data_IF_768231070584
#
_entry.id   IF_768231070584
#
_cell.length_a   1.000
_cell.length_b   1.000
_cell.length_c   1.000
_cell.angle_alpha   90.00
_cell.angle_beta   90.00
_cell.angle_gamma   90.00
#
_symmetry.space_group_name_H-M   'P 1'
#
loop_
_entity.id
_entity.type
_entity.pdbx_description
1 polymer ?
#
# COMPACT_ATOMS: atom_id res chain seq x y z
N UNK A 1 15.28 7.19 12.30
CA UNK A 1 14.76 6.44 10.68
C UNK A 1 13.56 6.27 10.66
N UNK A 2 12.93 6.59 9.95
CA UNK A 2 11.30 5.96 10.02
C UNK A 2 10.60 5.24 8.33
N UNK A 3 10.05 4.20 9.45
CA UNK A 3 9.58 3.10 8.36
C UNK A 3 8.06 2.82 8.45
N UNK A 4 7.24 3.40 7.37
CA UNK A 4 6.00 3.19 7.31
C UNK A 4 5.86 1.81 6.45
N UNK A 5 4.57 1.03 7.31
CA UNK A 5 3.87 -0.41 6.55
C UNK A 5 2.40 0.55 5.96
N UNK A 6 2.64 0.12 4.22
CA UNK A 6 1.10 1.02 3.81
C UNK A 6 0.82 -0.48 3.24
N UNK A 7 -0.69 -0.87 3.39
CA UNK A 7 -1.51 -1.67 2.69
C UNK A 7 -2.73 -1.35 2.88
N UNK A 8 -3.54 -2.35 2.36
CA UNK A 8 -5.03 -2.34 2.19
C UNK A 8 -5.91 -2.86 1.40
N UNK A 9 -6.87 -2.83 1.01
CA UNK A 9 -7.62 -3.44 -0.21
C UNK A 9 -7.32 -3.79 -1.29
N UNK A 10 -7.55 -5.11 -1.55
CA UNK A 10 -7.47 -5.78 -3.02
C UNK A 10 -8.14 -5.04 -3.82
N UNK A 11 -7.91 -5.17 -5.22
CA UNK A 11 -8.17 -4.46 -6.08
C UNK A 11 -9.58 -4.89 -6.36
N UNK A 12 -9.99 -6.43 -6.46
CA UNK A 12 -11.42 -6.64 -6.69
C UNK A 12 -12.19 -6.39 -5.76
N UNK A 13 -11.38 -5.85 -4.35
CA UNK A 13 -12.59 -5.64 -2.63
C UNK A 13 -13.08 -4.24 -3.53
N UNK A 14 -12.44 -3.68 -3.99
CA UNK A 14 -12.73 -2.15 -4.51
C UNK A 14 -13.56 -1.96 -5.76
N UNK A 15 -13.47 -3.62 -6.45
CA UNK A 15 -14.10 -3.26 -7.75
C UNK A 15 -13.41 -2.62 -8.73
N UNK A 16 -12.35 -2.56 -8.71
CA UNK A 16 -11.14 -1.52 -9.41
C UNK A 16 -10.36 -2.65 -10.05
N UNK A 17 -10.85 -2.98 -11.39
CA UNK A 17 -9.91 -3.79 -12.14
C UNK A 17 -9.51 -2.84 -13.05
N UNK A 18 -9.52 -2.20 -13.56
CA UNK A 18 -8.85 -1.00 -14.99
C UNK A 18 -8.18 -0.05 -13.94
N UNK A 19 -6.92 -0.54 -14.48
CA UNK A 19 -5.59 0.81 -13.80
C UNK A 19 -6.19 2.15 -14.21
N UNK A 20 -6.69 2.56 -15.20
CA UNK A 20 -7.31 3.88 -16.02
C UNK A 20 -8.23 4.69 -15.77
N UNK A 21 -9.24 3.33 -14.49
CA UNK A 21 -10.63 3.94 -14.02
C UNK A 21 -10.19 5.02 -13.20
N UNK A 22 -10.97 5.95 -13.57
CA UNK A 22 -10.87 7.62 -12.26
C UNK A 22 -11.30 7.16 -10.84
N UNK A 23 -11.80 5.76 -10.54
CA UNK A 23 -11.04 4.95 -9.29
C UNK A 23 -10.32 4.80 -8.73
N UNK A 24 -9.85 4.16 -9.68
CA UNK A 24 -7.78 3.63 -9.58
C UNK A 24 -6.56 5.33 -9.37
N UNK A 25 -7.97 6.06 -10.09
CA UNK A 25 -6.65 7.48 -10.36
C UNK A 25 -6.79 7.85 -8.72
N UNK A 26 -8.19 8.24 -8.16
CA UNK A 26 -8.62 9.14 -7.47
C UNK A 26 -8.23 8.01 -6.42
N UNK A 27 -7.96 6.59 -5.70
CA UNK A 27 -6.78 5.80 -4.92
C UNK A 27 -5.71 6.35 -4.48
N UNK A 28 -4.78 5.95 -5.73
CA UNK A 28 -3.31 6.65 -6.50
C UNK A 28 -2.92 8.26 -5.81
N UNK A 29 -3.95 9.18 -6.11
CA UNK A 29 -3.79 10.81 -5.90
C UNK A 29 -4.26 10.68 -4.21
N UNK A 30 -5.09 10.14 -3.62
CA UNK A 30 -5.19 9.68 -2.02
C UNK A 30 -3.60 9.64 -1.18
N UNK A 31 -3.47 8.33 -2.10
CA UNK A 31 -2.20 7.36 -1.41
C UNK A 31 -0.49 8.37 -1.54
N UNK A 32 -1.01 9.64 -2.80
CA UNK A 32 0.36 10.23 -3.61
C UNK A 32 0.41 11.29 -2.14
N UNK A 33 -0.76 12.10 -1.88
CA UNK A 33 -0.64 12.88 -0.85
C UNK A 33 -0.72 12.45 0.76
N UNK A 34 -0.76 11.66 1.26
CA UNK A 34 -0.54 10.61 2.19
C UNK A 34 1.02 10.09 2.21
N UNK A 35 1.70 9.86 1.33
CA UNK A 35 2.68 9.26 1.27
C UNK A 35 3.61 10.72 1.27
N UNK A 36 3.21 12.28 0.79
CA UNK A 36 4.18 12.92 0.41
C UNK A 36 3.91 13.52 2.49
N UNK A 37 2.82 13.39 2.87
CA UNK A 37 3.12 13.92 4.10
C UNK A 37 3.57 12.97 4.99
N UNK A 38 3.76 11.98 5.11
CA UNK A 38 4.55 10.74 5.47
C UNK A 38 6.46 10.85 5.17
N UNK A 39 6.57 11.64 3.87
CA UNK A 39 8.26 11.65 3.66
C UNK A 39 8.61 12.95 4.13
N UNK A 40 7.54 14.16 4.07
CA UNK A 40 7.71 15.26 4.56
C UNK A 40 8.10 15.28 6.43
N UNK A 41 7.45 14.22 6.97
CA UNK A 41 7.55 14.14 8.35
C UNK A 41 8.97 13.08 8.15
N UNK A 42 9.80 12.97 7.81
CA UNK A 42 11.31 12.05 8.05
C UNK A 42 11.13 10.79 7.51
N UNK A 43 10.09 9.89 6.82
CA UNK A 43 10.03 8.60 6.03
C UNK A 43 11.05 8.39 5.41
N UNK A 44 11.52 7.34 5.89
CA UNK A 44 12.61 6.99 5.32
C UNK A 44 12.43 5.77 4.43
N UNK A 45 11.71 5.29 4.64
CA UNK A 45 11.22 3.52 4.19
C UNK A 45 9.95 3.61 4.18
N UNK A 46 8.82 3.59 2.88
CA UNK A 46 7.88 2.96 2.62
C UNK A 46 8.15 1.22 2.54
N UNK A 47 7.21 0.55 3.49
CA UNK A 47 7.34 -0.64 3.43
C UNK A 47 6.30 -1.79 3.06
N UNK A 48 5.96 -2.10 2.14
CA UNK A 48 4.67 -2.92 1.25
C UNK A 48 4.78 -4.10 1.58
N UNK A 49 3.68 -4.88 1.11
CA UNK A 49 3.49 -6.15 0.57
C UNK A 49 3.72 -6.16 -1.20
N UNK A 50 3.14 -7.25 -2.39
CA UNK A 50 3.04 -7.04 -3.47
C UNK A 50 1.38 -7.23 -3.77
N UNK A 51 0.35 -7.42 -2.83
CA UNK A 51 -0.77 -7.63 -3.42
C UNK A 51 -1.50 -6.77 -4.39
N UNK A 52 -2.51 -7.84 -4.99
CA UNK A 52 -3.00 -6.58 -6.14
C UNK A 52 -4.35 -5.98 -5.42
N UNK A 53 -3.84 -4.77 -5.81
CA UNK A 53 -4.52 -3.32 -5.56
C UNK A 53 -3.41 -2.26 -4.40
N UNK A 54 -4.15 -1.84 -3.35
CA UNK A 54 -3.58 -0.93 -2.51
C UNK A 54 -1.95 -1.29 -2.61
N UNK A 55 -1.52 -1.98 -2.41
CA UNK A 55 0.06 -2.12 -2.34
C UNK A 55 0.82 -2.18 -3.65
N UNK A 56 -0.02 -2.72 -4.92
CA UNK A 56 1.00 -2.92 -5.99
C UNK A 56 0.88 -0.83 -6.18
N UNK A 57 -0.27 -0.18 -5.76
CA UNK A 57 -0.76 1.61 -6.08
C UNK A 57 0.15 2.06 -5.40
N UNK A 58 0.78 1.82 -4.19
CA UNK A 58 1.53 2.21 -3.32
C UNK A 58 2.73 2.25 -3.78
N UNK A 59 3.58 1.06 -4.42
CA UNK A 59 5.00 0.97 -5.40
C UNK A 59 5.03 1.87 -6.32
N UNK A 60 4.10 1.88 -6.93
CA UNK A 60 3.81 2.72 -8.42
C UNK A 60 3.79 4.19 -7.78
N UNK A 61 2.79 4.38 -7.07
CA UNK A 61 2.87 6.06 -6.77
C UNK A 61 4.00 6.49 -5.78
N UNK A 62 4.96 6.03 -4.87
CA UNK A 62 5.80 5.88 -4.12
C UNK A 62 7.25 6.17 -5.33
N UNK A 63 7.27 5.34 -6.22
CA UNK A 63 8.38 4.98 -7.74
C UNK A 63 8.01 6.35 -8.09
N UNK A 64 6.92 6.64 -8.47
CA UNK A 64 6.65 8.14 -9.35
C UNK A 64 7.27 9.55 -8.60
N UNK A 65 7.13 9.58 -7.45
CA UNK A 65 7.57 10.63 -5.83
C UNK A 65 8.90 10.21 -5.70
N UNK A 66 9.58 9.61 -6.21
CA UNK A 66 11.41 10.01 -6.02
C UNK A 66 11.76 10.64 -7.22
N UNK A 67 10.74 10.94 -8.74
CA UNK A 67 11.27 12.14 -8.94
C UNK A 67 11.20 13.68 -8.60
N UNK A 68 10.45 14.11 -7.17
CA UNK A 68 9.97 15.02 -6.59
C UNK A 68 11.37 14.97 -5.29
N UNK A 69 11.39 13.54 -4.78
CA UNK A 69 11.94 13.74 -3.21
C UNK A 69 13.10 12.76 -3.85
N UNK A 70 13.92 13.06 -4.75
CA UNK A 70 15.34 12.26 -4.84
C UNK A 70 15.85 11.77 -3.88
N UNK A 71 16.46 10.86 -3.13
CA UNK A 71 17.06 10.14 -2.04
C UNK A 71 16.87 10.09 -1.00
N UNK A 72 15.27 10.47 -1.07
CA UNK A 72 14.83 11.08 0.52
C UNK A 72 14.13 9.95 1.12
N UNK A 73 13.86 9.00 0.46
CA UNK A 73 13.42 7.69 1.03
C UNK A 73 13.53 6.37 0.23
N UNK A 74 13.13 5.83 0.70
CA UNK A 74 13.78 3.90 -0.07
C UNK A 74 12.51 3.46 0.10
N UNK A 75 12.00 2.22 -0.95
CA UNK A 75 10.56 1.60 -1.15
C UNK A 75 11.09 -0.11 -0.79
N UNK A 76 10.51 -1.09 0.28
CA UNK A 76 10.75 -2.09 0.66
C UNK A 76 9.62 -3.02 0.32
N UNK A 77 9.82 -3.98 -1.02
CA UNK A 77 8.62 -4.77 -0.87
C UNK A 77 8.46 -5.90 -0.70
N UNK A 78 7.83 -6.80 0.65
CA UNK A 78 8.19 -8.01 1.06
C UNK A 78 7.05 -8.63 0.84
N UNK A 79 7.63 -10.15 0.60
CA UNK A 79 6.34 -11.31 0.23
C UNK A 79 6.38 -12.23 1.25
N UNK A 80 5.27 -12.61 1.64
CA UNK A 80 4.88 -13.23 3.10
C UNK A 80 6.05 -14.75 2.64
N UNK A 81 6.02 -15.46 1.48
CA UNK A 81 6.40 -16.36 0.60
C UNK A 81 6.73 -16.18 -0.51
N UNK A 82 7.59 -17.27 -0.81
CA UNK A 82 8.07 -17.64 -2.04
C UNK A 82 7.29 -17.97 -3.53
N UNK A 83 7.48 -17.79 -4.53
CA UNK A 83 6.67 -18.10 -5.65
C UNK A 83 5.26 -17.40 -5.67
N UNK A 84 5.25 -16.38 -4.56
CA UNK A 84 3.95 -15.77 -4.28
C UNK A 84 3.58 -15.05 -5.87
N UNK A 85 2.30 -14.84 -6.04
CA UNK A 85 1.32 -14.44 -7.19
C UNK A 85 1.40 -15.64 -8.12
N UNK A 86 2.37 -17.17 -7.55
CA UNK A 86 2.19 -18.14 -8.94
C UNK A 86 0.95 -18.42 -9.55
N UNK A 87 0.03 -18.19 -8.65
CA UNK A 87 -1.79 -18.67 -9.18
C UNK A 87 -2.50 -17.69 -9.91
N UNK A 88 -1.51 -16.40 -10.29
CA UNK A 88 -2.30 -15.69 -10.96
C UNK A 88 -2.22 -15.41 -12.47
N UNK A 89 -2.71 -14.89 -13.18
CA UNK A 89 -2.97 -15.10 -14.88
C UNK A 89 -1.54 -14.17 -15.39
N UNK A 90 -0.99 -14.17 -16.56
CA UNK A 90 -0.27 -13.85 -16.79
C UNK A 90 0.09 -12.04 -16.89
N UNK A 91 -1.21 -11.27 -16.83
CA UNK A 91 -1.12 -9.98 -17.08
C UNK A 91 -0.42 -9.51 -15.29
N UNK A 92 -1.72 -10.27 -14.32
CA UNK A 92 -1.15 -10.14 -12.97
C UNK A 92 0.53 -10.48 -12.71
N UNK A 93 1.15 -11.45 -13.14
CA UNK A 93 2.61 -12.03 -12.62
C UNK A 93 3.55 -10.79 -13.43
N UNK A 94 3.17 -10.72 -15.00
CA UNK A 94 4.36 -9.65 -15.06
C UNK A 94 4.15 -8.06 -14.58
N UNK A 95 2.65 -7.96 -13.79
CA UNK A 95 2.83 -6.46 -12.85
C UNK A 95 3.34 -6.56 -11.64
N UNK A 96 3.14 -8.13 -10.49
CA UNK A 96 4.35 -8.33 -9.80
C UNK A 96 5.47 -8.12 -10.27
N UNK A 97 5.95 -8.46 -11.08
CA UNK A 97 7.62 -8.25 -11.59
C UNK A 97 7.54 -6.75 -11.93
N UNK A 98 6.95 -6.34 -12.41
CA UNK A 98 7.20 -4.87 -12.72
C UNK A 98 7.54 -3.73 -10.78
N UNK A 99 6.18 -4.32 -10.53
CA UNK A 99 6.31 -3.59 -8.98
C UNK A 99 7.73 -3.86 -8.06
N UNK A 100 8.14 -5.91 -8.46
CA UNK A 100 9.28 -5.45 -7.85
C UNK A 100 10.12 -5.02 -8.14
N UNK A 101 10.56 -5.03 -9.62
CA UNK A 101 11.53 -4.09 -9.99
C UNK A 101 11.80 -2.42 -9.62
N UNK A 102 10.75 -1.97 -9.38
CA UNK A 102 10.68 -0.22 -8.92
C UNK A 102 11.07 -0.27 -7.16
N UNK A 103 11.08 -1.69 -6.68
CA UNK A 103 11.25 -1.15 -5.08
C UNK A 103 12.76 -1.41 -5.45
N UNK A 104 13.99 -0.67 -3.72
CA UNK A 104 15.12 -0.84 -3.52
C UNK A 104 15.10 -1.85 -3.14
N UNK A 105 14.36 -2.78 -2.32
CA UNK A 105 14.55 -3.24 -2.10
C UNK A 105 13.46 -4.85 -1.96
N UNK A 106 13.82 -5.76 -2.28
CA UNK A 106 12.62 -6.95 -1.87
C UNK A 106 13.00 -8.21 -1.57
N UNK A 107 12.52 -9.01 -0.57
CA UNK A 107 12.67 -10.09 -0.17
C UNK A 107 11.57 -11.09 0.01
N UNK A 108 11.54 -12.40 0.34
CA UNK A 108 10.56 -12.94 0.89
C UNK A 108 10.96 -13.51 2.70
N UNK A 109 9.52 -13.41 3.39
CA UNK A 109 9.81 -13.58 4.93
C UNK A 109 9.66 -15.03 5.15
N UNK A 110 9.42 -16.07 4.09
CA UNK A 110 9.70 -17.42 4.23
C UNK A 110 9.72 -17.59 2.68
N UNK A 111 11.37 -18.63 2.63
CA UNK A 111 11.22 -18.85 1.56
C UNK A 111 10.83 -20.49 0.78
N UNK A 112 10.34 -20.81 1.37
CA UNK A 112 9.11 -22.07 1.26
C UNK A 112 7.93 -21.49 0.38
N UNK A 113 7.50 -22.28 -0.70
CA UNK A 113 6.11 -21.87 -1.34
C UNK A 113 4.86 -21.52 -0.07
N UNK A 114 3.92 -20.71 -0.56
CA UNK A 114 2.49 -21.14 0.76
C UNK A 114 2.44 -22.09 1.01
N UNK A 115 1.99 -22.75 1.94
CA UNK A 115 1.42 -24.59 2.69
C UNK A 115 0.53 -23.70 3.80
N UNK A 116 0.78 -22.59 4.83
CA UNK A 116 -0.35 -22.38 5.77
C UNK A 116 -0.36 -21.10 6.21
N UNK A 117 -1.73 -20.85 6.71
CA UNK A 117 -2.06 -19.70 7.25
C UNK A 117 -0.47 -18.74 8.58
N UNK A 118 -0.01 -19.70 8.63
CA UNK A 118 0.49 -19.23 10.16
C UNK A 118 2.07 -18.22 8.62
N UNK A 119 2.24 -18.56 7.81
CA UNK A 119 3.40 -17.59 6.81
C UNK A 119 2.77 -16.26 6.81
N UNK A 120 1.47 -16.32 6.57
CA UNK A 120 0.75 -14.80 6.52
C UNK A 120 0.76 -14.03 8.04
N UNK A 121 0.64 -14.80 9.18
CA UNK A 121 0.70 -14.31 10.35
C UNK A 121 1.82 -13.82 10.77
N UNK A 122 3.11 -14.50 10.37
CA UNK A 122 4.49 -14.55 10.32
C UNK A 122 5.23 -12.84 9.33
N UNK A 123 4.46 -13.06 8.78
CA UNK A 123 4.87 -11.68 7.81
C UNK A 123 4.10 -10.28 8.59
N UNK A 124 2.72 -10.19 8.47
CA UNK A 124 2.25 -9.21 9.70
C UNK A 124 3.44 -9.14 10.48
N UNK A 125 4.02 -10.37 11.47
CA UNK A 125 5.00 -10.11 12.78
C UNK A 125 5.99 -9.40 12.21
N UNK A 126 6.73 -9.73 11.18
CA UNK A 126 7.76 -8.76 10.56
C UNK A 126 7.12 -7.75 10.30
N UNK A 127 6.16 -7.07 9.46
CA UNK A 127 6.05 -5.89 9.27
C UNK A 127 5.92 -5.12 10.57
N UNK A 128 4.94 -5.17 11.41
CA UNK A 128 4.68 -5.05 12.82
C UNK A 128 5.97 -4.53 13.53
N UNK A 129 7.02 -5.37 13.33
CA UNK A 129 8.64 -5.47 14.12
C UNK A 129 9.32 -4.65 13.44
N UNK A 130 9.18 -4.42 12.05
CA UNK A 130 10.23 -3.83 11.16
C UNK A 130 9.50 -2.48 10.48
N UNK A 131 8.65 -2.13 11.39
CA UNK A 131 8.09 -1.00 10.99
C UNK A 131 7.29 0.30 12.01
N UNK A 132 7.98 1.67 12.25
CA UNK A 132 7.55 2.34 12.91
C UNK A 132 6.12 2.82 13.03
N UNK A 133 5.32 2.53 11.57
CA UNK A 133 3.31 2.75 11.78
C UNK A 133 2.94 2.16 10.45
N UNK A 134 1.86 2.20 10.12
CA UNK A 134 1.23 1.80 9.23
C UNK A 134 0.46 2.92 8.29
N UNK A 135 0.13 3.00 7.07
CA UNK A 135 -1.64 3.70 6.27
C UNK A 135 -1.70 2.03 5.84
N UNK A 136 -3.32 2.75 5.70
CA UNK A 136 -4.46 1.43 5.35
C UNK A 136 -5.15 2.04 4.75
N UNK A 137 -5.61 1.82 3.34
CA UNK A 137 -6.71 1.96 2.74
C UNK A 137 -7.65 1.07 2.91
N UNK A 138 -8.11 1.44 4.18
CA UNK A 138 -9.55 0.91 4.79
C UNK A 138 -10.34 1.58 5.57
N UNK A 139 -11.36 1.07 5.57
CA UNK A 139 -13.12 1.64 5.51
C UNK A 139 -13.57 1.05 6.48
N UNK A 140 -13.71 1.08 8.12
CA UNK A 140 -14.22 0.11 8.63
C UNK A 140 -15.71 -0.03 8.58
N UNK A 141 -16.92 0.71 8.21
CA UNK A 141 -17.70 -0.30 7.95
C UNK A 141 -17.89 -1.19 6.27
N UNK A 142 -16.95 -1.30 5.69
CA UNK A 142 -16.88 -2.13 4.60
C UNK A 142 -15.64 -2.76 4.73
N UNK A 143 -16.08 -3.93 5.62
CA UNK A 143 -15.15 -5.06 5.79
C UNK A 143 -14.08 -5.61 4.66
N UNK A 144 -13.10 -5.89 4.34
CA UNK A 144 -12.65 -6.41 3.95
C UNK A 144 -11.60 -7.78 4.34
N UNK A 145 -10.56 -8.03 3.80
CA UNK A 145 -9.27 -8.83 3.77
C UNK A 145 -8.17 -7.93 4.59
N UNK A 146 -8.18 -6.55 4.56
CA UNK A 146 -7.73 -5.89 5.00
C UNK A 146 -7.67 -5.81 7.06
N UNK A 147 -9.11 -6.28 7.36
CA UNK A 147 -8.93 -6.04 8.45
C UNK A 147 -8.35 -7.27 9.58
N UNK A 148 -7.61 -8.02 8.68
CA UNK A 148 -7.13 -9.13 9.34
C UNK A 148 -5.45 -8.32 9.78
N UNK A 149 -5.19 -7.30 9.35
CA UNK A 149 -3.68 -6.49 9.32
C UNK A 149 -4.54 -5.58 10.18
N UNK A 150 -5.64 -5.13 10.41
CA UNK A 150 -6.58 -4.13 11.32
C UNK A 150 -5.95 -4.67 12.52
N UNK A 151 -6.81 -5.73 12.90
CA UNK A 151 -6.66 -6.54 14.04
C UNK A 151 -5.31 -6.81 14.26
N UNK A 152 -4.27 -7.40 13.44
CA UNK A 152 -2.45 -7.22 14.05
C UNK A 152 -2.29 -6.05 14.53
N UNK A 153 -2.61 -4.62 13.97
CA UNK A 153 -1.91 -3.53 14.36
C UNK A 153 -2.60 -3.32 15.75
N UNK A 154 -3.76 -3.13 15.96
CA UNK A 154 -4.57 -3.17 16.96
C UNK A 154 -3.95 -3.81 18.31
N UNK A 155 -3.74 -5.28 17.84
CA UNK A 155 -3.29 -5.99 19.27
C UNK A 155 -2.09 -5.52 19.25
N UNK A 156 -0.80 -4.94 18.75
CA UNK A 156 0.57 -4.57 18.33
C UNK A 156 0.87 -3.29 19.44
N UNK A 157 -0.42 -2.48 19.00
CA UNK A 157 -0.92 -1.24 19.90
C UNK A 157 -0.87 -1.04 21.37
N UNK A 158 -1.15 -2.65 22.04
CA UNK A 158 -1.85 -2.57 23.24
C UNK A 158 -0.21 -2.70 24.15
N UNK A 159 0.43 -2.88 23.23
CA UNK A 159 2.12 -3.43 23.90
C UNK A 159 2.94 -2.36 23.51
N UNK A 160 2.72 -1.37 22.42
CA UNK A 160 4.09 -0.60 21.46
C UNK A 160 3.39 0.52 21.14
N UNK A 161 4.36 1.60 20.97
CA UNK A 161 3.81 2.95 20.80
C UNK A 161 3.60 2.37 18.80
N UNK A 162 2.79 2.66 18.06
CA UNK A 162 2.47 2.03 17.07
C UNK A 162 1.65 3.13 15.98
N UNK A 163 2.07 3.87 15.34
CA UNK A 163 1.01 4.70 15.11
C UNK A 163 0.66 4.24 13.44
N UNK A 164 -0.94 4.50 13.41
CA UNK A 164 -1.85 3.66 12.73
C UNK A 164 -3.13 4.76 11.78
N UNK A 165 -2.83 5.26 10.86
CA UNK A 165 -3.57 5.81 9.79
C UNK A 165 -4.33 5.46 8.87
N UNK A 166 -5.59 5.86 8.47
CA UNK A 166 -5.90 5.12 7.96
C UNK A 166 -6.31 6.13 6.59
N UNK A 167 -7.03 5.84 4.83
CA UNK A 167 -7.86 6.49 3.67
C UNK A 167 -8.72 5.56 4.10
N UNK A 168 -10.10 6.29 4.40
CA UNK A 168 -11.32 5.67 3.82
C UNK A 168 -12.50 5.61 2.76
N UNK A 169 -13.31 5.55 3.11
CA UNK A 169 -14.09 6.36 1.78
C UNK A 169 -14.23 7.64 1.71
N UNK A 170 -14.60 8.34 2.86
CA UNK A 170 -14.87 9.64 3.23
C UNK A 170 -13.77 10.14 2.10
N UNK A 171 -12.63 9.92 3.15
CA UNK A 171 -11.09 10.77 2.21
C UNK A 171 -11.16 10.66 0.44
N UNK A 172 -11.57 9.17 0.40
CA UNK A 172 -11.51 8.83 -1.27
C UNK A 172 -12.54 9.60 -2.01
N UNK A 173 -13.78 10.14 -1.25
CA UNK A 173 -14.78 10.83 -2.46
C UNK A 173 -14.63 12.46 -1.89
N UNK A 174 -13.57 12.95 -1.03
CA UNK A 174 -13.28 14.31 -0.96
C UNK A 174 -12.54 14.59 -1.64
N UNK A 175 -11.27 13.66 -1.91
CA UNK A 175 -10.26 13.34 -3.18
C UNK A 175 -11.00 13.58 -4.81
N UNK A 176 -12.41 12.66 -4.54
CA UNK A 176 -12.96 12.80 -5.96
C UNK A 176 -13.57 14.18 -6.05
N UNK A 177 -14.20 14.84 -5.15
CA UNK A 177 -14.57 16.01 -5.53
C UNK A 177 -13.53 17.48 -5.63
N UNK A 178 -12.43 16.98 -5.24
CA UNK A 178 -11.74 17.80 -5.24
C UNK A 178 -10.91 17.84 -7.06
N UNK A 179 -10.55 16.77 -7.38
CA UNK A 179 -10.20 16.12 -8.69
C UNK A 179 -11.29 16.81 -9.56
N UNK A 180 -12.64 16.81 -9.33
CA UNK A 180 -13.38 17.31 -10.38
C UNK A 180 -13.27 18.89 -10.34
N UNK A 181 -13.26 19.15 -9.34
CA UNK A 181 -12.90 20.95 -9.16
C UNK A 181 -12.16 21.17 -10.07
N UNK A 182 -10.91 20.49 -9.66
CA UNK A 182 -9.86 21.01 -10.53
C UNK A 182 -9.78 20.79 -12.14
N UNK A 183 -10.36 20.00 -12.13
CA UNK A 183 -10.57 19.70 -14.10
C UNK A 183 -11.12 21.00 -14.56
N UNK A 184 -12.38 21.28 -13.70
CA UNK A 184 -13.47 22.14 -14.16
C UNK A 184 -12.98 23.75 -14.27
N UNK A 185 -12.00 23.52 -13.09
CA UNK A 185 -10.68 25.07 -13.33
C UNK A 185 -10.15 25.18 -14.35
N UNK A 186 -9.44 23.91 -14.71
CA UNK A 186 -8.70 24.05 -15.82
C UNK A 186 -8.81 24.36 -17.13
N UNK A 187 -10.60 23.58 -17.24
CA UNK A 187 -10.88 23.61 -18.23
C UNK A 187 -11.93 25.30 -18.86
N UNK A 188 -11.59 26.25 -17.52
CA UNK A 188 -12.34 27.49 -17.87
C UNK A 188 -10.67 28.62 -17.48
N UNK A 189 -9.70 27.92 -17.84
CA UNK A 189 -8.48 28.88 -17.90
C UNK A 189 -8.02 28.74 -19.23
#
# INVERSE_FOLDING_TARGET
MSRQWITGYRSYELGAFDEKSPKVQIIKRSLRNQLIDLIDNGCDWIITGAQLGTEQWTVETAADLKKQFPNQFQIAVMLPFSEFGAQWNETNQLRLQQTLALADFSATVSQVPYHSPQQLKNYQQFMLTHTDGALLLYDSENEGKTQYDVRAIEAFQQQHPYTCQFIDFDDLQEEANQYETEINSEFFK
#
